data_IF_300483592030
#
_entry.id   IF_300483592030
#
_cell.length_a   1.000
_cell.length_b   1.000
_cell.length_c   1.000
_cell.angle_alpha   90.00
_cell.angle_beta   90.00
_cell.angle_gamma   90.00
#
_symmetry.space_group_name_H-M   'P 1'
#
loop_
_entity.id
_entity.type
_entity.pdbx_description
1 polymer ?
#
# COMPACT_ATOMS: atom_id res chain seq x y z
N UNK A 1 8.16 -2.17 -10.89
CA UNK A 1 8.92 -0.82 -9.91
C UNK A 1 9.42 -1.73 -8.73
N UNK A 2 11.22 -1.72 -8.91
CA UNK A 2 11.86 -2.11 -7.85
C UNK A 2 11.62 -1.50 -6.40
N UNK A 3 11.23 -0.11 -6.37
CA UNK A 3 10.62 0.04 -5.15
C UNK A 3 9.36 0.52 -4.60
N UNK A 4 8.68 0.11 -5.25
CA UNK A 4 7.12 0.27 -5.14
C UNK A 4 6.90 0.43 -3.37
N UNK A 5 6.44 1.52 -3.16
CA UNK A 5 5.72 2.01 -2.05
C UNK A 5 4.69 1.23 -1.23
N UNK A 6 4.53 0.16 -1.21
CA UNK A 6 3.63 -0.72 -0.56
C UNK A 6 2.84 -0.55 0.35
N UNK A 7 4.09 -0.06 1.38
CA UNK A 7 3.60 0.28 2.85
C UNK A 7 2.71 1.38 3.46
N UNK A 8 3.01 2.67 2.03
CA UNK A 8 3.05 4.36 2.06
C UNK A 8 1.25 4.27 1.37
N UNK A 9 1.35 3.43 0.47
CA UNK A 9 0.06 3.70 -0.41
C UNK A 9 -1.04 2.98 0.49
N UNK A 10 -1.83 3.94 0.17
CA UNK A 10 -3.41 3.69 0.59
C UNK A 10 -4.30 2.94 0.32
N UNK A 11 -4.24 1.48 0.44
CA UNK A 11 -4.79 0.11 -0.31
C UNK A 11 -6.32 0.83 -0.85
N UNK A 12 -6.91 1.73 0.10
CA UNK A 12 -7.92 1.90 -0.33
C UNK A 12 -8.63 3.18 -1.45
N UNK A 13 -7.79 3.79 -1.42
CA UNK A 13 -7.89 5.81 -2.29
C UNK A 13 -7.08 5.79 -3.26
N UNK A 14 -5.38 5.11 -3.04
CA UNK A 14 -3.81 5.11 -3.63
C UNK A 14 -3.48 6.31 -2.80
N UNK A 15 -3.87 6.82 -2.02
CA UNK A 15 -2.66 8.12 -2.17
C UNK A 15 -1.72 7.54 -0.92
N UNK A 16 -0.40 7.65 -1.34
CA UNK A 16 0.69 8.05 -1.01
C UNK A 16 1.33 8.79 0.28
N UNK A 17 1.57 8.19 1.67
CA UNK A 17 2.08 8.91 2.61
C UNK A 17 3.28 9.55 2.60
N UNK A 18 3.62 10.91 2.42
CA UNK A 18 5.19 11.20 2.56
C UNK A 18 6.17 10.13 3.65
N UNK A 19 5.67 10.10 4.76
CA UNK A 19 6.17 9.47 5.92
C UNK A 19 5.14 8.51 6.61
N UNK A 20 6.25 7.87 6.94
CA UNK A 20 5.42 6.11 7.93
C UNK A 20 6.60 5.32 8.57
N UNK A 21 6.90 5.90 9.99
CA UNK A 21 7.48 5.10 10.65
C UNK A 21 7.79 3.62 10.42
N UNK A 22 8.51 2.77 10.78
CA UNK A 22 8.69 1.50 10.93
C UNK A 22 8.15 0.91 12.52
N UNK A 23 8.07 2.12 13.38
CA UNK A 23 6.93 1.77 14.73
C UNK A 23 5.72 2.05 14.48
N UNK A 24 4.97 2.41 13.65
CA UNK A 24 3.86 2.76 13.14
C UNK A 24 3.23 1.59 12.53
N UNK A 25 2.72 0.52 13.22
CA UNK A 25 1.88 -0.49 13.18
C UNK A 25 1.08 -0.23 12.86
N UNK A 26 0.09 0.87 12.66
CA UNK A 26 -1.67 1.47 12.46
C UNK A 26 -1.24 2.19 11.18
N UNK A 27 -1.89 1.26 10.00
CA UNK A 27 -1.86 2.62 9.04
C UNK A 27 -3.23 3.51 9.38
N UNK A 28 -2.92 4.76 8.92
CA UNK A 28 -4.40 5.70 9.55
C UNK A 28 -4.16 6.45 8.13
N UNK A 29 -5.25 6.06 7.30
CA UNK A 29 -5.13 7.34 5.88
C UNK A 29 -6.27 8.58 6.16
N UNK A 30 -5.99 9.61 5.60
CA UNK A 30 -7.26 10.57 5.60
C UNK A 30 -8.35 10.21 4.52
N UNK A 31 -8.46 8.89 3.47
CA UNK A 31 -9.58 8.90 3.72
C UNK A 31 -10.70 7.73 4.34
N UNK A 32 -10.54 7.96 6.05
CA UNK A 32 -10.76 7.28 6.86
C UNK A 32 -9.81 6.04 6.65
N UNK A 33 -9.33 5.55 6.50
CA UNK A 33 -9.27 4.12 6.14
C UNK A 33 -8.00 3.53 7.45
N UNK A 34 -8.41 2.81 8.12
CA UNK A 34 -7.63 2.13 9.72
C UNK A 34 -7.70 0.73 9.55
N UNK A 35 -5.99 0.32 9.32
CA UNK A 35 -6.04 -0.89 9.35
C UNK A 35 -4.43 -0.91 9.99
N UNK A 36 -3.80 -2.36 10.09
CA UNK A 36 -2.65 -2.78 10.17
C UNK A 36 -1.86 -2.73 9.21
N UNK A 37 -0.88 -2.44 8.79
CA UNK A 37 0.12 -1.90 8.12
C UNK A 37 0.97 -2.24 6.85
N UNK A 38 1.44 -3.55 7.57
CA UNK A 38 1.37 -5.50 7.02
C UNK A 38 0.39 -5.46 6.50
N UNK A 39 -0.63 -5.63 6.96
CA UNK A 39 -1.82 -6.03 6.15
C UNK A 39 -2.24 -4.66 4.34
N UNK A 40 -2.12 -3.47 4.96
CA UNK A 40 -2.20 -2.59 3.63
C UNK A 40 -1.17 -3.03 2.83
N UNK A 41 0.11 -2.87 2.84
CA UNK A 41 0.85 -3.70 2.11
C UNK A 41 0.66 -4.83 1.54
N UNK A 42 0.40 -5.48 2.35
CA UNK A 42 -0.29 -6.97 1.35
C UNK A 42 -1.15 -7.11 0.22
N UNK A 43 -2.19 -6.09 0.08
CA UNK A 43 -3.23 -5.55 -0.31
C UNK A 43 -2.77 -5.29 -1.68
N UNK A 44 -1.46 -3.77 -1.11
CA UNK A 44 -1.17 -3.38 -2.45
C UNK A 44 0.01 -4.23 -2.95
N UNK A 45 0.82 -4.90 -2.62
CA UNK A 45 1.47 -6.06 -3.22
C UNK A 45 0.83 -7.36 -4.51
N UNK A 46 -0.30 -7.63 -3.65
CA UNK A 46 -1.25 -7.74 -4.89
C UNK A 46 -1.92 -7.60 -5.70
N UNK A 47 -2.13 -6.01 -5.70
CA UNK A 47 -3.24 -5.22 -6.48
C UNK A 47 -1.74 -4.91 -7.51
N UNK A 48 -0.55 -4.70 -7.39
CA UNK A 48 0.62 -4.58 -7.93
C UNK A 48 0.98 -5.66 -9.02
N UNK A 49 1.02 -6.96 -8.20
CA UNK A 49 1.62 -7.97 -8.94
C UNK A 49 -0.06 -8.33 -10.11
N UNK A 50 -0.96 -8.40 -9.90
CA UNK A 50 -2.36 -7.78 -11.18
C UNK A 50 -2.21 -7.50 -11.87
N UNK A 51 -1.42 -6.02 -11.41
CA UNK A 51 -1.75 -4.93 -13.07
C UNK A 51 -0.05 -5.55 -13.66
N UNK A 52 0.84 -6.24 -12.80
CA UNK A 52 2.34 -6.34 -13.84
C UNK A 52 1.33 -8.35 -14.86
N UNK A 53 1.01 -8.44 -14.22
CA UNK A 53 0.36 -9.68 -14.86
C UNK A 53 -0.14 -9.63 -16.41
N UNK A 54 -1.37 -8.25 -15.71
CA UNK A 54 -2.21 -7.79 -17.24
C UNK A 54 -1.61 -6.79 -17.82
N UNK A 55 -0.32 -6.64 -17.97
CA UNK A 55 0.62 -6.00 -18.89
C UNK A 55 1.62 -7.17 -19.91
N UNK A 56 1.98 -8.29 -18.92
CA UNK A 56 2.25 -9.50 -19.78
C UNK A 56 1.61 -10.09 -20.54
N UNK A 57 0.43 -10.28 -20.33
CA UNK A 57 -0.74 -10.61 -21.12
C UNK A 57 -1.32 -9.73 -22.24
#
# INVERSE_FOLDING_TARGET
DRYFASSKICSVCGHKKKELALSERIYLCECGNRMDRDVNAAINILKEGKRIYKKCA
#
